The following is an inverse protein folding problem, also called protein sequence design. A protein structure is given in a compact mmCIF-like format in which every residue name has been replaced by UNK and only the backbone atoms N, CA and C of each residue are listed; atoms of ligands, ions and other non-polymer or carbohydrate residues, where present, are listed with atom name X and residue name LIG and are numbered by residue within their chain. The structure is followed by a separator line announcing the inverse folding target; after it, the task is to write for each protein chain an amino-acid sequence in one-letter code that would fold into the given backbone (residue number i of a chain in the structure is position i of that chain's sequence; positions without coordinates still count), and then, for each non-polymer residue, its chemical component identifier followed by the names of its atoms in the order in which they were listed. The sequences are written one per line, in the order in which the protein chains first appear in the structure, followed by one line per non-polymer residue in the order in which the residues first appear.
data_IF_770365805297
#
_entry.id   IF_770365805297
#
_cell.length_a   1.000
_cell.length_b   1.000
_cell.length_c   1.000
_cell.angle_alpha   90.00
_cell.angle_beta   90.00
_cell.angle_gamma   90.00
#
_symmetry.space_group_name_H-M   'P 1'
#
loop_
_entity.id
_entity.type
_entity.pdbx_description
1 polymer ?
#
# COMPACT_ATOMS: atom_id res chain seq x y z
N UNK A 1 14.16 -16.72 6.21
CA UNK A 1 13.12 -15.24 6.69
C UNK A 1 11.90 -16.59 7.36
N UNK A 2 10.92 -16.30 7.80
CA UNK A 2 9.81 -16.36 8.60
C UNK A 2 8.82 -16.60 7.46
N UNK A 3 8.77 -18.10 6.59
CA UNK A 3 7.56 -18.32 5.70
C UNK A 3 6.40 -18.64 5.99
N UNK A 4 4.99 -17.64 5.18
CA UNK A 4 4.18 -17.49 5.70
C UNK A 4 3.41 -16.59 4.82
N UNK A 5 2.43 -15.83 4.87
CA UNK A 5 1.45 -15.23 4.06
C UNK A 5 1.46 -13.70 4.38
N UNK A 6 1.68 -12.99 3.43
CA UNK A 6 1.43 -11.65 3.04
C UNK A 6 0.38 -11.26 2.68
N UNK A 7 -0.12 -9.94 3.03
CA UNK A 7 -0.97 -9.31 2.35
C UNK A 7 0.16 -8.25 1.57
N UNK A 8 -0.38 -7.31 0.15
CA UNK A 8 0.07 -5.86 0.05
C UNK A 8 -1.00 -5.39 -1.02
N UNK A 9 -0.81 -4.00 -0.22
CA UNK A 9 -2.01 -3.17 -0.45
C UNK A 9 -1.00 -1.75 -1.53
N UNK A 10 -1.67 -1.63 -2.41
CA UNK A 10 -1.47 -0.42 -3.16
C UNK A 10 -2.32 -0.08 -4.33
N UNK A 11 -2.57 1.20 -4.35
CA UNK A 11 -3.54 2.22 -4.88
C UNK A 11 -2.75 3.22 -5.95
N UNK A 12 -2.68 2.67 -7.43
CA UNK A 12 -2.12 3.49 -8.60
C UNK A 12 -2.50 4.54 -8.54
N UNK A 13 -1.98 5.35 -9.33
CA UNK A 13 -2.24 7.00 -9.52
C UNK A 13 -3.21 6.89 -10.39
N UNK A 14 -3.63 5.79 -11.30
CA UNK A 14 -4.94 5.52 -12.03
C UNK A 14 -6.36 6.18 -11.37
N UNK A 15 -6.02 5.85 -9.86
CA UNK A 15 -7.27 5.22 -8.86
C UNK A 15 -8.30 4.29 -9.47
N UNK A 16 -8.08 3.70 -10.12
CA UNK A 16 -9.28 2.22 -10.83
C UNK A 16 -9.71 1.73 -9.55
N UNK A 17 -8.99 1.44 -9.00
CA UNK A 17 -9.05 0.73 -7.83
C UNK A 17 -7.56 0.62 -6.60
N UNK A 18 -8.08 -0.33 -5.80
CA UNK A 18 -6.47 -0.76 -4.87
C UNK A 18 -6.60 -2.13 -4.49
N UNK A 19 -5.90 -1.96 -5.11
CA UNK A 19 -5.49 -4.05 -5.13
C UNK A 19 -4.37 -4.39 -4.06
N UNK A 20 -5.63 -5.58 -3.59
CA UNK A 20 -4.83 -6.47 -2.69
C UNK A 20 -4.61 -7.45 -3.08
N UNK A 21 -3.29 -7.80 -2.58
CA UNK A 21 -2.96 -9.17 -2.96
C UNK A 21 -2.72 -10.00 -1.89
N UNK A 22 -3.03 -11.49 -2.08
CA UNK A 22 -2.13 -12.75 -1.17
C UNK A 22 -1.28 -13.15 -1.57
N UNK A 23 0.31 -12.76 -0.98
CA UNK A 23 0.96 -13.40 -1.22
C UNK A 23 1.51 -14.61 0.32
N UNK A 24 2.41 -16.03 -0.31
CA UNK A 24 3.11 -16.86 -0.06
C UNK A 24 4.50 -16.94 -0.01
N UNK A 25 5.08 -16.43 0.95
CA UNK A 25 6.94 -16.27 0.86
C UNK A 25 7.40 -16.70 1.75
N UNK A 26 8.50 -17.42 1.45
CA UNK A 26 9.18 -18.80 1.90
C UNK A 26 10.97 -17.93 1.64
N UNK A 27 11.48 -18.61 2.13
CA UNK A 27 13.15 -18.46 1.55
C UNK A 27 13.97 -18.55 0.39
N UNK A 28 12.78 -19.44 -0.23
CA UNK A 28 13.01 -19.49 -1.77
C UNK A 28 12.26 -18.97 -2.71
N UNK A 29 10.76 -18.55 -2.06
CA UNK A 29 9.84 -18.19 -3.03
C UNK A 29 9.42 -17.03 -2.98
N UNK A 30 8.75 -16.27 -4.09
CA UNK A 30 7.05 -15.62 -3.99
C UNK A 30 6.37 -15.93 -4.90
N UNK A 31 4.93 -16.27 -4.05
CA UNK A 31 3.82 -16.90 -4.92
C UNK A 31 2.53 -16.23 -4.47
N UNK A 32 2.04 -16.14 -5.83
CA UNK A 32 0.31 -14.79 -5.38
C UNK A 32 -0.37 -16.04 -5.37
N UNK A 33 -1.36 -16.07 -3.90
CA UNK A 33 -1.79 -16.75 -4.05
C UNK A 33 -3.57 -16.80 -4.53
N UNK A 34 -3.86 -15.37 -4.40
CA UNK A 34 -5.30 -14.57 -4.14
C UNK A 34 -5.25 -12.71 -4.94
N UNK A 35 -5.79 -13.11 -5.39
CA UNK A 35 -5.80 -11.32 -5.50
C UNK A 35 -7.60 -10.85 -5.64
N UNK A 36 -7.63 -9.09 -5.10
CA UNK A 36 -8.50 -8.53 -5.04
C UNK A 36 -8.66 -7.03 -5.70
N UNK A 37 -8.85 -6.71 -6.85
CA UNK A 37 -9.34 -5.37 -7.21
C UNK A 37 -10.53 -4.26 -5.98
N UNK A 38 -10.76 -3.73 -5.38
CA UNK A 38 -11.27 -2.70 -4.71
C UNK A 38 -12.05 -1.46 -5.21
N UNK A 39 -13.14 -1.40 -5.40
CA UNK A 39 -13.19 -0.13 -5.66
C UNK A 39 -13.13 1.20 -4.71
N UNK A 40 -12.75 2.43 -5.34
CA UNK A 40 -12.70 3.73 -4.49
C UNK A 40 -13.96 4.02 -5.07
N UNK A 41 -14.27 4.71 -4.02
CA UNK A 41 -15.61 5.89 -3.99
C UNK A 41 -15.26 7.11 -4.68
N UNK A 42 -16.35 7.50 -5.32
CA UNK A 42 -16.11 8.72 -6.45
C UNK A 42 -15.74 9.74 -5.31
N UNK A 43 -16.57 10.52 -4.50
CA UNK A 43 -15.93 11.41 -3.49
C UNK A 43 -14.61 11.41 -3.41
N UNK A 44 -13.93 10.15 -2.57
CA UNK A 44 -12.45 10.00 -2.42
C UNK A 44 -11.41 10.03 -3.49
N UNK A 45 -11.99 9.80 -4.86
CA UNK A 45 -11.06 9.85 -5.45
C UNK A 45 -10.98 11.31 -6.26
N UNK A 46 -12.27 12.16 -5.87
CA UNK A 46 -12.50 13.43 -6.36
C UNK A 46 -11.45 14.07 -5.33
N UNK A 47 -11.31 14.14 -4.41
CA UNK A 47 -10.47 14.52 -3.35
C UNK A 47 -8.77 14.30 -3.06
N UNK A 48 -8.91 13.20 -4.04
CA UNK A 48 -7.05 13.06 -4.24
C UNK A 48 -7.28 13.49 -5.60
N UNK A 49 -7.72 13.33 -6.72
CA UNK A 49 -7.46 14.44 -7.44
C UNK A 49 -7.18 15.98 -7.17
N UNK A 50 -7.98 16.59 -6.52
CA UNK A 50 -7.74 17.37 -6.06
C UNK A 50 -6.86 17.95 -5.67
N UNK A 51 -6.00 17.32 -4.90
CA UNK A 51 -4.76 17.43 -4.29
C UNK A 51 -3.64 17.36 -5.41
N UNK A 52 -3.75 16.23 -5.76
CA UNK A 52 -2.67 15.98 -7.07
C UNK A 52 -2.62 16.88 -8.08
N UNK A 53 -3.96 17.77 -8.46
CA UNK A 53 -3.92 18.78 -9.37
C UNK A 53 -3.13 20.33 -8.76
N UNK A 54 -3.15 20.42 -7.08
CA UNK A 54 -2.27 21.32 -6.81
C UNK A 54 -3.22 22.49 -6.02
N UNK A 55 -4.45 21.86 -5.97
CA UNK A 55 -6.03 22.71 -5.14
C UNK A 55 -5.69 22.76 -3.53
N UNK A 56 -5.50 23.81 -2.95
CA UNK A 56 -5.39 23.84 -1.75
C UNK A 56 -5.85 23.08 -0.59
N UNK A 57 -5.69 22.67 0.85
CA UNK A 57 -6.31 21.77 1.53
C UNK A 57 -5.92 22.60 2.93
N UNK A 58 -6.72 21.99 3.72
CA UNK A 58 -6.09 22.34 4.89
C UNK A 58 -5.48 20.70 5.97
N UNK A 59 -4.89 21.30 6.65
CA UNK A 59 -4.53 20.00 7.31
C UNK A 59 -5.16 19.11 7.97
N UNK A 60 -6.61 19.68 8.20
CA UNK A 60 -7.76 19.10 8.69
C UNK A 60 -8.39 17.69 7.38
N UNK A 61 -9.12 18.23 6.23
CA UNK A 61 -9.09 18.45 5.30
C UNK A 61 -8.07 16.95 5.20
N UNK A 62 -6.91 16.70 4.83
CA UNK A 62 -6.13 16.06 4.69
C UNK A 62 -5.91 15.04 5.81
N UNK A 63 -5.75 14.81 7.27
CA UNK A 63 -6.33 13.89 7.82
C UNK A 63 -7.58 13.02 7.90
N UNK A 64 -8.68 14.03 7.46
CA UNK A 64 -9.85 13.26 7.25
C UNK A 64 -9.99 12.23 6.05
N UNK A 65 -9.26 12.79 4.89
CA UNK A 65 -8.91 11.87 3.97
C UNK A 65 -8.00 10.90 4.18
N UNK A 66 -7.02 11.09 4.75
CA UNK A 66 -5.93 9.40 5.14
C UNK A 66 -6.55 8.64 5.82
N UNK A 67 -7.61 9.01 7.29
CA UNK A 67 -8.19 8.44 7.98
C UNK A 67 -9.17 7.20 6.94
N UNK A 68 -9.88 8.16 5.98
CA UNK A 68 -10.72 7.34 5.31
C UNK A 68 -10.24 6.75 4.51
N UNK A 69 -9.15 7.19 3.92
CA UNK A 69 -8.52 5.41 2.90
C UNK A 69 -8.06 5.05 3.41
N UNK A 70 -7.31 5.01 5.05
CA UNK A 70 -7.19 4.06 6.04
C UNK A 70 -7.99 2.73 5.97
N UNK A 71 -9.30 3.36 6.43
CA UNK A 71 -10.33 2.63 6.50
C UNK A 71 -10.58 1.84 5.06
N UNK A 72 -10.75 2.38 3.84
CA UNK A 72 -10.96 1.71 2.98
C UNK A 72 -9.86 0.87 2.45
N UNK A 73 -8.82 0.85 2.78
CA UNK A 73 -7.80 0.10 2.42
C UNK A 73 -8.07 -1.12 3.54
N UNK A 74 -8.63 -0.93 4.81
CA UNK A 74 -8.75 -2.36 5.53
C UNK A 74 -9.96 -2.88 5.19
N UNK A 75 -11.14 -2.28 4.70
CA UNK A 75 -11.96 -2.99 3.84
C UNK A 75 -12.04 -3.85 2.66
N UNK A 76 -11.03 -3.62 2.30
CA UNK A 76 -10.53 -3.80 0.80
C UNK A 76 -9.68 -5.52 1.48
N UNK A 77 -8.54 -5.42 2.32
CA UNK A 77 -7.95 -6.56 2.87
C UNK A 77 -8.86 -7.83 3.28
N UNK A 78 -10.01 -6.70 4.24
CA UNK A 78 -10.76 -7.51 5.09
C UNK A 78 -11.72 -8.36 3.75
N UNK A 79 -11.96 -7.79 2.71
CA UNK A 79 -12.83 -8.37 1.76
C UNK A 79 -11.67 -9.64 0.95
N UNK A 80 -10.75 -9.42 0.59
CA UNK A 80 -9.49 -10.52 0.44
C UNK A 80 -9.82 -11.63 1.30
N UNK A 81 -9.78 -11.43 2.41
CA UNK A 81 -9.58 -12.35 3.76
C UNK A 81 -10.44 -13.25 4.34
N UNK A 82 -11.80 -12.60 3.64
CA UNK A 82 -13.31 -13.25 3.58
C UNK A 82 -13.56 -13.89 2.96
N UNK A 83 -12.62 -13.79 1.22
CA UNK A 83 -12.67 -14.48 0.11
C UNK A 83 -12.03 -15.85 -0.17
N UNK A 84 -11.09 -15.75 0.75
CA UNK A 84 -9.96 -16.74 0.93
C UNK A 84 -10.45 -17.54 2.10
N UNK A 85 -11.22 -17.01 3.02
CA UNK A 85 -12.15 -17.62 4.45
C UNK A 85 -10.50 -17.71 5.26
N UNK A 86 -9.77 -16.37 5.29
CA UNK A 86 -8.53 -16.22 5.86
C UNK A 86 -9.02 -15.73 7.48
N UNK A 87 -8.39 -15.82 8.50
CA UNK A 87 -8.71 -15.11 9.98
C UNK A 87 -6.97 -14.47 10.02
N UNK A 88 -7.09 -13.50 10.83
CA UNK A 88 -6.02 -12.61 10.83
C UNK A 88 -4.65 -13.05 11.46
N UNK A 89 -5.24 -14.04 12.25
CA UNK A 89 -3.67 -15.90 12.36
C UNK A 89 -2.65 -15.88 11.46
N UNK A 90 -3.34 -16.24 10.42
CA UNK A 90 -2.99 -16.84 9.11
C UNK A 90 -2.31 -15.76 8.28
N UNK A 91 -1.99 -14.36 8.67
CA UNK A 91 -1.23 -13.62 8.19
C UNK A 91 -0.15 -13.10 9.02
N UNK A 92 1.15 -13.25 8.51
CA UNK A 92 2.30 -12.61 8.88
C UNK A 92 1.91 -11.07 9.07
N UNK A 93 1.91 -10.22 8.15
CA UNK A 93 1.81 -8.74 8.27
C UNK A 93 1.15 -8.44 6.73
N UNK A 94 0.50 -6.99 7.22
CA UNK A 94 0.43 -6.21 5.38
C UNK A 94 0.94 -5.15 4.69
N UNK A 95 1.68 -5.09 3.83
CA UNK A 95 2.56 -4.36 3.52
C UNK A 95 1.46 -3.15 2.85
N UNK A 96 1.82 -2.10 3.19
CA UNK A 96 0.66 -0.66 2.45
C UNK A 96 1.62 0.48 2.14
N UNK A 97 1.53 0.36 0.52
CA UNK A 97 1.57 1.21 -0.15
C UNK A 97 1.39 2.64 0.67
N UNK A 98 -0.07 2.70 0.15
CA UNK A 98 -0.92 3.89 0.28
C UNK A 98 -0.89 4.61 -0.96
N UNK A 99 -1.65 5.73 -0.73
CA UNK A 99 -2.25 6.35 -2.19
C UNK A 99 -0.91 7.57 -2.27
N UNK A 100 0.05 7.32 -3.38
CA UNK A 100 0.57 8.89 -3.45
C UNK A 100 -0.31 9.64 -3.94
N UNK A 101 0.29 11.14 -3.12
CA UNK A 101 -0.71 12.23 -3.15
C UNK A 101 0.87 13.49 -3.62
N UNK A 102 1.91 13.16 -3.56
CA UNK A 102 2.83 13.48 -3.71
C UNK A 102 4.10 12.96 -3.88
N UNK A 103 5.01 13.45 -4.90
CA UNK A 103 6.23 12.88 -5.29
C UNK A 103 7.47 13.80 -5.47
N UNK A 104 8.25 14.22 -5.13
CA UNK A 104 9.22 15.23 -5.30
C UNK A 104 10.59 14.95 -4.90
N UNK A 105 11.04 13.72 -5.77
CA UNK A 105 12.53 13.42 -5.57
C UNK A 105 14.09 14.37 -5.91
N UNK A 106 13.95 15.28 -6.27
CA UNK A 106 14.49 16.08 -7.01
C UNK A 106 14.09 17.75 -6.54
N UNK A 107 14.83 18.02 -5.14
CA UNK A 107 14.26 19.21 -4.78
C UNK A 107 15.19 19.56 -3.61
N UNK A 108 15.45 21.12 -3.15
CA UNK A 108 16.12 21.63 -1.90
C UNK A 108 16.01 20.62 -0.79
N UNK A 109 14.71 19.85 -0.29
CA UNK A 109 14.18 18.88 0.81
C UNK A 109 13.33 17.87 -0.36
N UNK A 110 14.03 16.96 -0.90
CA UNK A 110 13.31 15.83 -1.60
C UNK A 110 12.58 14.94 -0.46
N UNK A 111 10.74 14.69 -1.17
CA UNK A 111 10.25 14.35 -0.23
C UNK A 111 9.13 13.62 -0.94
N UNK A 112 8.51 12.78 -0.42
CA UNK A 112 7.02 12.03 -0.76
C UNK A 112 5.97 11.92 0.22
N UNK A 113 4.85 12.06 -0.38
CA UNK A 113 3.66 11.83 0.53
C UNK A 113 2.69 10.70 0.12
N UNK A 114 2.70 9.43 0.79
CA UNK A 114 1.65 8.73 0.64
C UNK A 114 0.54 8.73 1.94
N UNK A 115 -0.77 8.26 1.50
CA UNK A 115 -1.48 9.31 2.47
C UNK A 115 -2.39 7.47 2.50
N UNK A 116 -3.28 6.94 3.70
CA UNK A 116 -3.79 5.89 4.21
C UNK A 116 -3.34 5.81 5.18
N UNK A 117 -3.88 5.95 6.21
CA UNK A 117 -3.51 5.79 7.97
C UNK A 117 -3.62 4.13 7.91
N UNK A 118 -2.08 3.60 8.53
CA UNK A 118 -1.83 2.16 8.30
C UNK A 118 -2.54 1.85 9.91
N UNK A 119 -2.68 2.82 10.41
CA UNK A 119 -3.13 2.72 12.40
C UNK A 119 -4.43 2.33 12.23
N UNK A 120 -5.12 2.61 10.53
CA UNK A 120 -6.77 2.52 10.94
C UNK A 120 -6.58 0.66 10.44
N UNK A 121 -5.66 0.43 8.84
CA UNK A 121 -5.48 -0.83 8.44
C UNK A 121 -5.44 -1.97 9.82
N UNK A 122 -4.02 -1.63 10.51
CA UNK A 122 -3.81 -2.35 11.53
C UNK A 122 -5.00 -2.73 12.94
N UNK A 123 -5.87 -1.52 13.36
CA UNK A 123 -6.97 -2.12 13.83
C UNK A 123 -8.12 -2.25 13.34
N UNK A 124 -8.36 -2.49 12.64
CA UNK A 124 -9.89 -2.98 11.87
C UNK A 124 -9.17 -4.41 11.33
N UNK A 125 -8.14 -4.78 10.52
CA UNK A 125 -7.89 -6.00 10.55
C UNK A 125 -6.82 -6.53 12.00
N UNK A 126 -6.64 -6.16 12.46
CA UNK A 126 -6.23 -7.11 13.39
C UNK A 126 -4.55 -7.27 13.72
N UNK A 127 -3.98 -7.33 12.35
CA UNK A 127 -2.67 -7.46 11.61
C UNK A 127 -1.94 -6.37 11.56
N UNK A 128 -0.34 -6.90 12.30
CA UNK A 128 0.50 -6.06 11.74
C UNK A 128 0.47 -5.13 10.32
N UNK A 129 1.08 -3.92 10.18
CA UNK A 129 0.80 -3.23 9.36
C UNK A 129 2.28 -2.43 9.42
N UNK A 130 3.19 -2.84 7.75
CA UNK A 130 4.46 -1.80 7.50
C UNK A 130 3.90 -1.28 6.36
N UNK A 131 4.56 0.49 6.51
CA UNK A 131 4.13 0.99 5.17
C UNK A 131 5.06 1.93 5.23
N UNK A 132 4.92 3.03 4.61
CA UNK A 132 5.75 4.24 4.33
C UNK A 132 6.96 3.92 4.01
N UNK A 133 7.50 3.18 2.74
CA UNK A 133 8.28 2.78 1.84
C UNK A 133 9.17 3.67 1.72
N UNK A 134 8.52 4.59 0.60
CA UNK A 134 9.13 5.28 -0.41
C UNK A 134 10.26 6.20 0.69
N UNK A 135 9.63 6.50 1.60
CA UNK A 135 10.15 8.04 2.60
C UNK A 135 11.53 7.28 3.24
N UNK A 136 11.74 5.79 3.63
CA UNK A 136 12.44 4.70 4.02
C UNK A 136 13.39 5.23 3.02
N UNK A 137 13.29 5.12 1.37
CA UNK A 137 14.44 4.68 0.44
C UNK A 137 14.55 6.10 -0.10
N UNK A 138 14.04 7.32 0.20
CA UNK A 138 14.69 8.81 -0.09
C UNK A 138 15.32 8.81 1.22
N UNK A 139 15.43 8.59 2.56
CA UNK A 139 16.11 9.00 3.55
C UNK A 139 17.55 8.14 3.03
N UNK A 140 18.18 7.20 2.37
CA UNK A 140 18.86 6.75 1.72
C UNK A 140 19.53 7.09 0.79
N UNK A 141 19.06 8.66 0.28
CA UNK A 141 19.46 9.45 -1.36
C UNK A 141 18.92 8.71 -2.52
N UNK A 142 18.02 7.76 -1.94
CA UNK A 142 17.65 7.28 -3.27
C UNK A 142 16.28 7.93 -3.94
N UNK A 143 15.83 7.68 -5.26
CA UNK A 143 14.33 8.38 -5.87
C UNK A 143 13.43 7.87 -5.03
N UNK A 144 13.20 7.10 -4.60
CA UNK A 144 11.61 6.67 -3.51
C UNK A 144 11.32 5.96 -4.37
N UNK A 145 11.56 5.18 -5.74
CA UNK A 145 11.01 4.59 -6.82
C UNK A 145 10.31 3.14 -6.00
N UNK A 146 9.25 2.83 -6.93
CA UNK A 146 8.35 1.78 -5.92
C UNK A 146 9.80 0.64 -6.35
N UNK A 147 9.28 0.01 -4.83
CA UNK A 147 10.07 -1.32 -4.46
C UNK A 147 10.37 -2.23 -5.38
N UNK A 148 10.08 -2.35 -6.50
CA UNK A 148 9.88 -3.11 -7.49
C UNK A 148 11.20 -3.88 -8.07
N UNK A 149 12.70 -2.92 -8.13
CA UNK A 149 13.80 -3.27 -8.84
C UNK A 149 14.16 -4.70 -7.75
N UNK A 150 14.00 -4.42 -6.52
CA UNK A 150 14.32 -5.70 -4.98
C UNK A 150 13.02 -6.88 -4.99
N UNK A 151 12.43 -6.47 -5.81
CA UNK A 151 10.95 -7.68 -5.75
C UNK A 151 11.00 -8.40 -6.96
N UNK A 152 11.36 -7.81 -8.01
CA UNK A 152 12.10 -8.40 -9.60
C UNK A 152 12.78 -9.59 -9.30
N UNK A 153 14.12 -9.03 -8.68
CA UNK A 153 15.75 -9.72 -8.56
C UNK A 153 15.05 -11.46 -7.95
N UNK A 154 14.09 -10.88 -7.06
CA UNK A 154 14.07 -12.44 -5.92
C UNK A 154 12.83 -13.38 -6.71
N UNK A 155 11.67 -12.69 -7.51
CA UNK A 155 10.48 -13.52 -8.45
C UNK A 155 11.60 -13.92 -9.78
N UNK A 156 12.57 -13.95 -9.84
CA UNK A 156 12.95 -13.99 -11.11
C UNK A 156 13.40 -15.49 -10.72
N UNK A 157 13.30 -16.76 -10.61
CA UNK A 157 14.40 -17.84 -10.41
C UNK A 157 15.25 -18.05 -11.24
N UNK A 158 16.88 -18.75 -11.38
CA UNK A 158 17.36 -18.42 -12.33
C UNK A 158 17.75 -18.82 -13.63
N UNK A 159 18.02 -17.82 -14.31
CA UNK A 159 17.47 -19.27 -15.86
C UNK A 159 17.79 -19.95 -16.19
N UNK A 160 17.09 -20.91 -16.33
CA UNK A 160 16.91 -22.06 -17.59
C UNK A 160 18.39 -22.65 -18.27
#
# INVERSE_FOLDING_TARGET
MRSGRFIGVMSGTSLDGIDVVLATITENMVAQQASLTWPIPHAIKEEILAICQGQSLTLSQLGRLDTRLGRLFADAVLALMRQESLKPTDVIAIGCHGQTVWHEPQGEAPHTLQIGDNNQIAAHTGITVVGDFRRRDMALGRAGSAAGAGFSSCAAGPPR
#
